data_IF_100776861177
#
_entry.id   IF_100776861177
#
_cell.length_a   1.000
_cell.length_b   1.000
_cell.length_c   1.000
_cell.angle_alpha   90.00
_cell.angle_beta   90.00
_cell.angle_gamma   90.00
#
_symmetry.space_group_name_H-M   'P 1'
#
loop_
_entity.id
_entity.type
_entity.pdbx_description
1 polymer ?
#
# COMPACT_ATOMS: atom_id res chain seq x y z
N UNK A 1 -4.99 14.86 10.10
CA UNK A 1 -4.55 13.97 8.90
C UNK A 1 -5.07 14.45 7.69
N UNK A 2 -4.41 14.57 6.72
CA UNK A 2 -5.16 14.52 5.08
C UNK A 2 -5.79 13.03 4.96
N UNK A 3 -7.35 13.64 4.26
CA UNK A 3 -7.94 12.36 4.15
C UNK A 3 -7.48 11.70 2.68
N UNK A 4 -8.09 10.60 3.03
CA UNK A 4 -8.09 9.60 1.82
C UNK A 4 -9.06 10.05 0.38
N UNK A 5 -8.90 10.05 -1.10
CA UNK A 5 -10.22 10.44 -1.82
C UNK A 5 -10.35 8.94 -2.38
N UNK A 6 -11.66 8.82 -2.56
CA UNK A 6 -12.10 7.62 -3.21
C UNK A 6 -12.75 8.12 -4.50
N UNK A 7 -12.29 7.71 -5.76
CA UNK A 7 -12.61 8.47 -7.13
C UNK A 7 -13.68 6.65 -7.21
N UNK A 8 -15.20 7.19 -7.62
CA UNK A 8 -16.19 5.78 -8.17
C UNK A 8 -17.06 6.29 -9.00
N UNK A 9 -17.48 5.44 -10.18
CA UNK A 9 -18.92 6.11 -11.14
C UNK A 9 -19.66 5.00 -10.75
N UNK A 10 -19.96 4.02 -10.24
CA UNK A 10 -20.32 2.37 -10.13
C UNK A 10 -20.73 2.26 -9.01
N UNK A 11 -22.10 3.57 -8.16
CA UNK A 11 -22.73 3.69 -7.50
C UNK A 11 -23.47 2.72 -7.22
N UNK A 12 -24.23 1.79 -7.79
CA UNK A 12 -24.95 0.47 -7.61
C UNK A 12 -24.29 -0.51 -7.37
N UNK A 13 -23.04 -0.47 -7.80
CA UNK A 13 -21.75 -1.48 -7.30
C UNK A 13 -21.48 -1.49 -5.75
N UNK A 14 -20.72 -0.32 -5.74
CA UNK A 14 -20.56 -0.06 -3.98
C UNK A 14 -21.25 -0.15 -3.59
N UNK A 15 -22.46 0.28 -3.11
CA UNK A 15 -23.66 -0.09 -2.75
C UNK A 15 -24.40 -1.28 -2.57
N UNK A 16 -24.07 -2.07 -3.28
CA UNK A 16 -24.34 -3.67 -3.49
C UNK A 16 -22.98 -4.43 -2.70
N UNK A 17 -21.55 -3.60 -2.59
CA UNK A 17 -20.90 -4.28 -1.85
C UNK A 17 -21.11 -3.90 -0.32
N UNK A 18 -21.53 -2.82 -0.25
CA UNK A 18 -21.66 -2.16 0.92
C UNK A 18 -22.75 -3.15 2.10
N UNK A 19 -23.95 -3.16 1.12
CA UNK A 19 -25.31 -3.70 1.99
C UNK A 19 -25.15 -5.52 2.34
N UNK A 20 -24.16 -5.74 1.66
CA UNK A 20 -23.88 -7.32 1.85
C UNK A 20 -23.10 -7.36 3.32
N UNK A 21 -21.84 -6.32 3.59
CA UNK A 21 -21.34 -6.58 4.43
C UNK A 21 -21.37 -5.91 5.58
N UNK A 22 -22.72 -4.81 5.68
CA UNK A 22 -23.42 -4.62 6.60
C UNK A 22 -22.41 -3.05 7.06
N UNK A 23 -21.55 -2.44 6.12
CA UNK A 23 -20.34 -1.63 6.27
C UNK A 23 -21.00 0.17 5.50
N UNK A 24 -20.70 0.88 6.19
CA UNK A 24 -20.96 2.21 5.62
C UNK A 24 -19.82 3.33 5.59
N UNK A 25 -19.11 3.63 4.43
CA UNK A 25 -18.18 4.55 4.12
C UNK A 25 -18.42 6.11 4.93
N UNK A 26 -20.50 6.30 5.52
CA UNK A 26 -20.23 7.39 5.74
C UNK A 26 -19.97 7.29 7.42
N UNK A 27 -19.32 6.31 7.95
CA UNK A 27 -18.68 6.14 9.11
C UNK A 27 -17.40 6.73 9.26
N UNK A 28 -16.62 6.85 7.82
CA UNK A 28 -15.15 7.40 7.67
C UNK A 28 -15.09 8.61 7.25
N UNK A 29 -16.21 9.58 7.19
CA UNK A 29 -16.43 10.78 6.42
C UNK A 29 -15.48 11.93 6.87
N UNK A 30 -14.80 11.82 8.16
CA UNK A 30 -13.70 12.08 8.63
C UNK A 30 -12.35 11.83 8.40
N UNK A 31 -12.05 10.95 7.54
CA UNK A 31 -10.59 10.55 6.52
C UNK A 31 -10.87 10.46 5.31
N UNK A 32 -12.04 9.83 4.72
CA UNK A 32 -12.47 9.58 3.94
C UNK A 32 -13.55 10.81 2.74
N UNK A 33 -12.98 10.48 1.66
CA UNK A 33 -13.99 11.63 0.85
C UNK A 33 -14.40 10.79 -0.35
N UNK A 34 -15.88 10.25 -0.24
CA UNK A 34 -16.51 8.89 -1.31
C UNK A 34 -17.19 10.00 -2.17
N UNK A 35 -15.86 10.32 -3.62
CA UNK A 35 -16.16 10.87 -4.35
C UNK A 35 -17.09 10.12 -6.04
N UNK A 36 -18.45 10.19 -5.61
CA UNK A 36 -19.73 9.44 -6.43
C UNK A 36 -20.71 10.14 -7.16
N UNK A 37 -21.16 10.46 -7.90
CA UNK A 37 -21.91 10.70 -8.76
C UNK A 37 -21.60 12.31 -9.02
N UNK A 38 -22.08 13.46 -8.83
CA UNK A 38 -21.75 15.02 -9.48
C UNK A 38 -20.08 15.52 -8.58
N UNK A 39 -19.60 14.37 -7.22
CA UNK A 39 -18.50 14.79 -7.19
C UNK A 39 -17.36 13.99 -8.40
N UNK A 40 -17.42 13.06 -8.42
CA UNK A 40 -17.34 12.08 -9.89
C UNK A 40 -16.97 12.97 -10.64
N UNK A 41 -18.07 13.53 -11.68
CA UNK A 41 -18.47 14.29 -12.48
C UNK A 41 -17.35 15.45 -12.81
N UNK A 42 -17.16 16.16 -11.27
CA UNK A 42 -16.40 17.49 -11.45
C UNK A 42 -15.08 17.09 -11.69
N UNK A 43 -14.32 16.20 -10.41
CA UNK A 43 -12.90 15.23 -10.30
C UNK A 43 -12.50 15.06 -12.15
N UNK A 44 -13.27 13.86 -12.47
CA UNK A 44 -13.30 13.29 -13.77
C UNK A 44 -12.91 14.52 -14.99
N UNK A 45 -13.75 15.61 -15.40
CA UNK A 45 -13.24 16.79 -15.62
C UNK A 45 -12.28 17.56 -15.34
N UNK A 46 -11.71 17.72 -14.34
CA UNK A 46 -10.49 18.61 -13.69
C UNK A 46 -9.33 17.49 -14.02
N UNK A 47 -9.87 15.98 -13.69
CA UNK A 47 -8.49 15.45 -14.75
C UNK A 47 -8.16 15.50 -15.75
N UNK A 48 -9.44 15.31 -16.90
CA UNK A 48 -8.93 15.58 -18.48
C UNK A 48 -8.68 16.93 -18.46
N UNK A 49 -9.30 17.93 -18.04
CA UNK A 49 -8.58 19.74 -18.42
C UNK A 49 -7.32 19.66 -17.49
N UNK A 50 -7.06 18.94 -16.97
CA UNK A 50 -5.87 19.42 -16.10
C UNK A 50 -5.40 19.89 -15.08
N UNK A 51 -6.88 20.21 -14.27
CA UNK A 51 -6.68 21.58 -13.17
C UNK A 51 -7.21 20.99 -12.29
N UNK A 52 -7.02 20.21 -11.68
CA UNK A 52 -6.97 19.17 -10.67
C UNK A 52 -6.04 19.38 -9.64
N UNK A 53 -6.63 19.78 -8.45
CA UNK A 53 -5.39 20.08 -7.43
C UNK A 53 -6.19 19.00 -6.00
N UNK A 54 -5.34 17.98 -5.47
CA UNK A 54 -5.48 17.19 -4.36
C UNK A 54 -4.40 17.19 -2.98
N UNK A 55 -4.35 18.40 -3.18
CA UNK A 55 -3.20 18.77 -1.92
C UNK A 55 -3.92 18.36 -0.81
N UNK A 56 -4.88 18.49 0.09
CA UNK A 56 -5.68 18.13 0.81
C UNK A 56 -5.96 16.49 0.83
N UNK A 57 -5.56 15.71 0.14
CA UNK A 57 -4.92 14.21 0.38
C UNK A 57 -3.98 13.35 0.93
N UNK A 58 -3.89 12.59 1.22
CA UNK A 58 -2.74 11.98 1.07
C UNK A 58 -2.70 10.77 0.52
N UNK A 59 -3.47 10.03 -0.25
CA UNK A 59 -4.06 9.20 -1.04
C UNK A 59 -4.88 9.18 -1.79
N UNK A 60 -5.11 8.55 -2.90
CA UNK A 60 -6.53 8.53 -3.72
C UNK A 60 -6.30 6.95 -4.30
N UNK A 61 -7.42 6.29 -4.12
CA UNK A 61 -8.09 5.13 -4.23
C UNK A 61 -9.37 5.34 -5.50
N UNK A 62 -9.20 4.96 -6.91
CA UNK A 62 -9.80 5.28 -8.33
C UNK A 62 -10.35 3.53 -8.61
N UNK A 63 -11.63 3.71 -9.26
CA UNK A 63 -11.88 2.84 -9.80
C UNK A 63 -11.43 3.02 -11.24
N UNK A 64 -10.67 1.47 -11.94
CA UNK A 64 -10.18 2.32 -13.56
C UNK A 64 -11.21 2.02 -14.16
N UNK A 65 -12.53 2.08 -13.79
CA UNK A 65 -13.37 1.66 -15.38
C UNK A 65 -14.50 3.28 -14.66
N UNK A 66 -13.79 3.66 -13.94
CA UNK A 66 -14.86 5.08 -13.30
C UNK A 66 -14.55 5.83 -15.20
N UNK A 67 -13.18 5.96 -15.22
CA UNK A 67 -12.39 6.96 -16.72
C UNK A 67 -12.68 6.86 -17.72
N UNK A 68 -13.63 5.57 -18.05
CA UNK A 68 -14.79 4.97 -19.55
C UNK A 68 -13.30 5.04 -20.43
N UNK A 69 -13.05 6.09 -21.65
CA UNK A 69 -12.60 6.02 -22.73
C UNK A 69 -10.98 6.98 -22.15
N UNK A 70 -11.18 7.65 -21.01
CA UNK A 70 -9.59 8.38 -21.42
C UNK A 70 -8.93 7.63 -20.17
N UNK A 71 -9.30 7.01 -19.43
CA UNK A 71 -8.38 5.81 -18.49
C UNK A 71 -6.90 5.87 -18.76
N UNK A 72 -6.27 5.67 -19.79
CA UNK A 72 -5.17 5.59 -19.97
C UNK A 72 -4.56 6.65 -19.60
N UNK A 73 -4.83 7.90 -20.29
CA UNK A 73 -4.48 9.37 -19.92
C UNK A 73 -4.52 10.06 -18.23
N UNK A 74 -5.70 9.18 -18.01
CA UNK A 74 -6.08 9.64 -16.05
C UNK A 74 -5.32 8.92 -15.45
N UNK A 75 -4.88 7.50 -15.71
CA UNK A 75 -3.95 6.68 -15.11
C UNK A 75 -2.73 7.24 -14.80
N UNK A 76 -2.10 7.88 -16.17
CA UNK A 76 -0.46 7.91 -16.10
C UNK A 76 -0.98 9.69 -15.15
N UNK A 77 -1.52 10.75 -15.68
CA UNK A 77 -1.64 11.67 -15.01
C UNK A 77 -1.90 11.14 -13.26
N UNK A 78 -2.70 10.50 -12.81
CA UNK A 78 -2.63 10.26 -11.57
C UNK A 78 -1.33 9.79 -10.96
N UNK A 79 -0.68 8.61 -11.13
CA UNK A 79 0.40 8.08 -11.07
C UNK A 79 1.71 9.03 -10.92
N UNK A 80 1.69 9.78 -12.07
CA UNK A 80 2.58 11.16 -12.10
C UNK A 80 2.41 12.41 -10.71
N UNK A 81 1.31 12.80 -10.65
CA UNK A 81 0.59 13.40 -9.85
C UNK A 81 1.04 12.98 -8.11
N UNK A 82 0.66 11.22 -7.89
CA UNK A 82 0.50 11.04 -6.87
C UNK A 82 2.79 10.55 -6.72
N UNK A 83 3.06 10.21 -7.48
CA UNK A 83 5.03 10.32 -7.26
C UNK A 83 5.37 11.60 -6.82
N UNK A 84 5.15 12.37 -8.04
CA UNK A 84 5.64 13.77 -7.28
C UNK A 84 5.12 14.42 -6.12
N UNK A 85 4.01 14.74 -5.61
CA UNK A 85 3.37 14.56 -4.38
C UNK A 85 3.53 13.97 -3.06
N UNK A 86 3.97 12.81 -3.14
CA UNK A 86 4.66 11.51 -2.20
C UNK A 86 3.47 11.16 -1.65
N UNK A 87 2.45 10.88 -2.03
CA UNK A 87 1.11 10.11 -2.05
C UNK A 87 0.83 9.16 -2.66
N UNK A 88 0.30 7.96 -1.73
CA UNK A 88 -0.04 6.81 -1.93
C UNK A 88 -1.25 6.25 -2.90
N UNK A 89 -1.47 5.37 -3.72
CA UNK A 89 -2.50 5.52 -5.02
C UNK A 89 -2.65 4.07 -4.70
N UNK A 90 -3.94 3.88 -5.13
CA UNK A 90 -4.88 2.59 -5.26
C UNK A 90 -5.49 2.42 -6.45
N UNK A 91 -5.31 1.76 -7.50
CA UNK A 91 -6.19 1.28 -8.45
C UNK A 91 -7.32 -0.18 -8.16
N UNK A 92 -8.65 0.14 -8.40
CA UNK A 92 -9.22 -0.99 -8.23
C UNK A 92 -9.77 -1.47 -9.47
N UNK A 93 -10.25 -2.78 -10.06
CA UNK A 93 -10.93 -3.06 -11.23
C UNK A 93 -11.67 -4.63 -11.30
N UNK A 94 -12.87 -4.83 -12.33
CA UNK A 94 -12.57 -6.22 -12.30
C UNK A 94 -11.55 -6.69 -13.44
N UNK A 95 -11.15 -7.91 -13.02
CA UNK A 95 -10.69 -8.75 -14.47
C UNK A 95 -8.80 -8.58 -13.59
N UNK A 96 -8.12 -7.77 -12.55
CA UNK A 96 -6.72 -7.36 -12.69
C UNK A 96 -6.43 -8.47 -11.57
N UNK A 97 -5.10 -8.81 -11.90
CA UNK A 97 -4.17 -9.99 -10.43
C UNK A 97 -3.60 -8.23 -9.67
N UNK A 98 -3.78 -8.56 -8.01
CA UNK A 98 -3.23 -7.83 -7.01
C UNK A 98 -1.66 -7.76 -7.73
N UNK A 99 -1.40 -6.42 -7.90
CA UNK A 99 0.04 -5.70 -8.20
C UNK A 99 0.11 -4.89 -7.13
N UNK A 100 1.44 -4.59 -6.27
CA UNK A 100 2.06 -3.62 -5.46
C UNK A 100 3.49 -3.38 -6.17
N UNK A 101 4.00 -2.18 -6.15
CA UNK A 101 4.89 -1.48 -6.40
C UNK A 101 5.18 -0.21 -5.50
N UNK A 102 6.42 -0.21 -4.80
CA UNK A 102 6.40 0.89 -4.15
C UNK A 102 7.71 1.83 -4.41
N UNK A 103 8.09 1.93 -5.81
CA UNK A 103 8.70 2.66 -6.34
C UNK A 103 7.76 4.24 -6.97
N UNK A 104 6.72 4.28 -6.26
CA UNK A 104 6.12 5.36 -6.64
C UNK A 104 5.39 5.54 -5.61
N UNK A 105 5.90 5.68 -4.44
CA UNK A 105 5.43 5.88 -2.72
C UNK A 105 4.09 5.37 -2.46
N UNK A 106 4.39 3.74 -3.14
CA UNK A 106 3.46 2.95 -2.54
C UNK A 106 1.95 3.33 -3.57
N UNK A 107 1.92 1.96 -4.42
CA UNK A 107 0.97 2.03 -5.50
C UNK A 107 0.46 0.23 -5.64
N UNK A 108 -0.81 0.35 -5.30
CA UNK A 108 -1.71 -1.08 -5.05
C UNK A 108 -2.68 -0.98 -6.31
N UNK A 109 -2.56 -1.72 -7.35
CA UNK A 109 -3.64 -2.35 -8.14
C UNK A 109 -4.15 -3.69 -7.33
N UNK A 110 -5.70 -3.59 -7.99
CA UNK A 110 -6.55 -5.00 -6.83
C UNK A 110 -7.34 -5.23 -7.20
N UNK A 111 -8.27 -6.56 -7.48
CA UNK A 111 -9.48 -6.73 -7.86
C UNK A 111 -10.98 -5.92 -6.55
N UNK A 112 -11.75 -5.57 -7.82
CA UNK A 112 -12.85 -4.78 -7.03
C UNK A 112 -13.04 -5.61 -6.00
N UNK A 113 -13.93 -6.89 -5.73
CA UNK A 113 -13.95 -7.95 -5.30
C UNK A 113 -13.05 -8.07 -3.65
N UNK A 114 -11.81 -7.61 -3.96
CA UNK A 114 -11.10 -7.65 -2.71
C UNK A 114 -10.82 -6.00 -2.23
N UNK A 115 -10.67 -5.09 -2.81
CA UNK A 115 -11.00 -3.77 -2.38
C UNK A 115 -12.32 -3.77 -2.15
N UNK A 116 -13.60 -4.19 -2.16
CA UNK A 116 -14.86 -3.84 -0.97
C UNK A 116 -15.09 -5.06 -0.47
N UNK A 117 -14.16 -5.88 0.36
CA UNK A 117 -14.00 -6.67 1.23
C UNK A 117 -13.91 -6.24 2.91
N UNK A 118 -13.97 -6.92 4.20
CA UNK A 118 -13.83 -6.57 5.38
C UNK A 118 -12.21 -5.78 5.16
N UNK A 119 -11.20 -6.10 4.47
CA UNK A 119 -9.58 -5.51 4.14
C UNK A 119 -9.98 -4.25 4.02
N UNK A 120 -11.23 -3.44 3.66
CA UNK A 120 -11.47 -2.15 3.19
C UNK A 120 -11.85 -1.32 4.84
N UNK A 121 -12.58 -2.45 5.37
CA UNK A 121 -13.02 -1.75 6.77
C UNK A 121 -11.63 -1.78 7.85
N UNK A 122 -11.19 -2.50 7.78
CA UNK A 122 -9.77 -3.22 8.93
C UNK A 122 -8.89 -2.17 8.07
N UNK A 123 -8.41 -1.52 6.89
CA UNK A 123 -7.78 -0.50 6.17
C UNK A 123 -8.05 0.85 7.08
N UNK A 124 -9.91 1.58 6.88
CA UNK A 124 -10.41 2.31 7.01
C UNK A 124 -9.87 2.91 9.16
N UNK A 125 -9.96 1.34 9.74
CA UNK A 125 -10.27 1.45 10.66
C UNK A 125 -8.56 1.60 11.23
N UNK A 126 -7.15 0.95 10.64
CA UNK A 126 -6.55 1.16 10.82
C UNK A 126 -5.64 2.93 10.51
N UNK A 127 -6.16 3.33 9.68
CA UNK A 127 -5.96 4.61 8.84
C UNK A 127 -6.57 5.90 9.82
N UNK A 128 -7.96 5.71 10.72
CA UNK A 128 -7.82 6.32 11.60
C UNK A 128 -6.70 6.69 13.06
N UNK A 129 -6.29 5.17 13.00
CA UNK A 129 -5.19 5.30 13.94
C UNK A 129 -3.56 5.57 13.28
N UNK A 130 -3.27 5.98 12.45
CA UNK A 130 -2.49 6.68 11.53
C UNK A 130 -1.92 5.36 11.02
N UNK A 131 -2.10 4.36 10.99
CA UNK A 131 -1.82 3.23 9.97
C UNK A 131 -1.98 3.70 8.69
N UNK A 132 -1.56 3.78 7.50
CA UNK A 132 -1.93 4.01 6.11
C UNK A 132 -1.37 2.38 5.45
N UNK A 133 -0.82 2.12 6.07
CA UNK A 133 -0.29 0.22 5.24
C UNK A 133 -1.50 -0.39 4.35
N UNK A 134 -1.34 0.17 2.50
CA UNK A 134 -2.23 -0.05 2.25
C UNK A 134 -2.30 -1.52 1.70
N UNK A 135 -0.94 -2.15 1.93
CA UNK A 135 -1.77 -3.40 1.95
C UNK A 135 -2.63 -4.26 2.70
N UNK A 136 -2.74 -3.62 3.38
CA UNK A 136 -4.06 -4.24 4.22
C UNK A 136 -4.93 -4.35 3.15
N UNK A 137 -5.86 -3.50 2.17
CA UNK A 137 -6.40 -3.38 1.03
C UNK A 137 -6.58 -5.07 0.82
N UNK A 138 -5.03 -5.71 -0.11
CA UNK A 138 -5.06 -6.87 -0.39
C UNK A 138 -5.06 -7.99 0.54
N UNK A 139 -4.23 -8.27 1.82
CA UNK A 139 -3.68 -9.24 2.23
C UNK A 139 -4.87 -9.21 3.97
N UNK A 140 -5.60 -8.40 4.16
CA UNK A 140 -6.39 -8.15 5.24
C UNK A 140 -5.22 -8.15 6.64
N UNK A 141 -5.76 -9.26 7.61
CA UNK A 141 -4.76 -8.82 8.66
C UNK A 141 -3.45 -9.91 8.27
N UNK A 142 -3.26 -10.43 7.35
CA UNK A 142 -2.06 -11.12 7.11
C UNK A 142 -1.35 -10.25 6.16
N UNK A 143 -1.44 -8.82 5.94
CA UNK A 143 -1.13 -8.16 5.35
C UNK A 143 1.02 -7.75 6.50
N UNK A 144 1.14 -7.76 7.65
CA UNK A 144 2.05 -7.81 8.33
C UNK A 144 2.80 -9.27 8.20
N UNK A 145 2.59 -10.24 7.90
CA UNK A 145 3.22 -11.74 7.85
C UNK A 145 3.27 -11.74 6.10
N UNK A 146 2.63 -11.25 5.46
CA UNK A 146 3.09 -10.84 3.80
C UNK A 146 4.71 -9.38 3.69
N UNK A 147 3.97 -8.45 4.50
CA UNK A 147 5.40 -7.59 4.49
C UNK A 147 6.77 -8.14 4.79
N UNK A 148 6.84 -9.20 5.87
CA UNK A 148 7.30 -9.92 6.60
C UNK A 148 8.56 -11.20 6.18
N UNK A 149 7.47 -11.42 5.47
CA UNK A 149 7.84 -12.76 4.26
C UNK A 149 8.44 -11.94 3.27
N UNK A 150 8.45 -11.06 2.38
CA UNK A 150 8.60 -9.90 1.28
C UNK A 150 10.36 -9.79 1.71
N UNK A 151 10.11 -9.21 2.98
CA UNK A 151 11.92 -8.76 3.17
C UNK A 151 12.53 -9.67 3.85
N UNK A 152 12.37 -11.16 4.15
CA UNK A 152 12.90 -12.45 4.67
C UNK A 152 12.97 -12.80 2.93
N UNK A 153 12.27 -12.73 2.14
CA UNK A 153 12.42 -13.53 1.18
C UNK A 153 13.80 -12.41 0.38
N UNK A 154 13.69 -11.20 0.53
CA UNK A 154 15.14 -10.46 -0.43
C UNK A 154 16.20 -10.03 0.43
N UNK A 155 16.17 -10.27 1.56
CA UNK A 155 17.14 -10.80 2.82
C UNK A 155 17.94 -12.16 1.83
N UNK A 156 17.08 -12.65 1.78
CA UNK A 156 18.06 -14.29 0.99
C UNK A 156 18.45 -14.41 0.30
N UNK A 157 17.81 -13.49 -0.90
CA UNK A 157 18.49 -13.45 -2.40
C UNK A 157 19.51 -12.40 -2.35
N UNK A 158 19.82 -11.02 -1.51
CA UNK A 158 21.06 -10.27 -0.76
C UNK A 158 22.07 -10.56 -0.86
N UNK A 159 21.65 -12.40 0.86
CA UNK A 159 22.90 -13.43 0.93
C UNK A 159 23.34 -13.97 -0.23
N UNK A 160 22.08 -14.76 -1.23
CA UNK A 160 23.20 -15.28 -2.39
C UNK A 160 23.77 -14.97 -2.87
N UNK A 161 23.10 -13.62 -3.37
CA UNK A 161 24.22 -13.03 -4.34
C UNK A 161 25.39 -11.96 -3.77
N UNK A 162 25.42 -11.47 -2.33
CA UNK A 162 26.43 -11.11 -2.21
C UNK A 162 27.38 -11.75 -1.03
N UNK A 163 28.69 -12.41 -1.51
CA UNK A 163 29.35 -13.01 -0.74
C UNK A 163 30.66 -12.24 0.58
N UNK A 164 30.58 -11.17 0.08
CA UNK A 164 31.28 -10.43 0.87
C UNK A 164 31.37 -10.38 2.55
N UNK A 165 31.94 -10.23 3.10
CA UNK A 165 32.40 -10.13 4.59
C UNK A 165 31.45 -8.88 5.09
N UNK A 166 31.28 -8.11 4.96
CA UNK A 166 30.69 -6.40 4.91
C UNK A 166 30.04 -5.48 3.64
N UNK A 167 29.01 -5.20 3.67
CA UNK A 167 28.72 -4.06 2.77
C UNK A 167 27.76 -3.30 3.33
N UNK A 168 27.66 -2.37 1.97
CA UNK A 168 27.16 -0.39 2.23
C UNK A 168 26.19 -0.87 2.89
N UNK A 169 25.65 -0.67 4.16
CA UNK A 169 23.81 -0.80 4.87
C UNK A 169 22.92 0.35 4.03
N UNK A 170 22.97 0.76 3.17
CA UNK A 170 22.27 1.62 2.11
C UNK A 170 21.65 0.93 1.34
N UNK A 171 23.00 0.33 0.45
CA UNK A 171 22.86 -0.86 -0.44
C UNK A 171 21.86 -1.70 -0.24
N UNK A 172 22.20 -2.48 0.77
CA UNK A 172 21.39 -3.81 1.49
C UNK A 172 20.00 -2.91 2.55
N UNK A 173 19.75 -1.98 2.57
CA UNK A 173 18.61 -1.70 2.87
C UNK A 173 17.92 -1.13 1.66
N UNK A 174 18.43 -0.50 0.58
CA UNK A 174 17.43 0.01 -0.18
C UNK A 174 17.28 -1.46 -1.00
N UNK A 175 17.83 -2.29 -1.34
CA UNK A 175 17.11 -3.78 -1.78
C UNK A 175 16.30 -4.44 -0.94
N UNK A 176 16.90 -4.61 0.17
CA UNK A 176 15.61 -5.23 1.31
C UNK A 176 14.10 -5.01 1.97
N UNK A 177 14.02 -3.25 1.51
CA UNK A 177 13.41 -2.48 2.63
C UNK A 177 12.93 -3.07 3.92
N UNK A 178 14.33 -3.18 4.33
CA UNK A 178 14.69 -3.46 5.60
C UNK A 178 13.70 -2.79 6.98
N UNK A 179 13.70 -1.34 6.74
CA UNK A 179 13.26 -0.09 7.67
C UNK A 179 11.93 -0.22 7.41
N UNK A 180 11.34 -0.89 6.53
CA UNK A 180 9.84 -1.06 7.30
C UNK A 180 9.35 -2.26 8.22
N UNK A 181 10.24 -2.79 8.52
CA UNK A 181 9.86 -3.46 9.47
C UNK A 181 9.68 -2.50 10.82
N UNK A 182 10.69 -1.48 10.49
CA UNK A 182 10.51 -0.50 12.46
C UNK A 182 8.70 0.36 12.75
N UNK A 183 7.78 -0.51 11.32
CA UNK A 183 6.54 0.09 11.24
C UNK A 183 5.50 -1.14 12.21
N UNK A 184 6.08 -2.36 12.87
CA UNK A 184 5.91 -3.47 12.69
C UNK A 184 5.36 -3.50 14.95
N UNK A 185 4.87 -3.88 15.35
CA UNK A 185 4.55 -3.64 16.76
C UNK A 185 5.78 -4.96 17.37
N UNK A 186 6.52 -5.67 16.67
CA UNK A 186 7.59 -6.31 16.65
C UNK A 186 8.57 -5.74 16.92
N UNK A 187 9.46 -6.03 17.80
CA UNK A 187 11.18 -5.70 18.07
C UNK A 187 11.67 -6.51 17.23
N UNK A 188 12.39 -6.46 16.23
CA UNK A 188 12.83 -7.44 15.40
C UNK A 188 14.96 -6.80 15.81
N UNK A 189 15.84 -8.34 15.83
CA UNK A 189 17.12 -7.78 15.80
C UNK A 189 17.57 -6.63 15.20
N UNK A 190 18.33 -5.82 16.21
CA UNK A 190 18.92 -4.51 16.01
C UNK A 190 20.40 -4.83 15.14
N UNK A 191 20.85 -4.45 13.98
CA UNK A 191 21.61 -4.80 13.57
C UNK A 191 22.75 -3.72 13.36
N UNK A 192 24.39 -4.00 13.73
CA UNK A 192 25.42 -3.10 14.33
C UNK A 192 25.69 -2.36 13.07
N UNK A 193 25.94 -0.84 12.83
CA UNK A 193 26.48 -0.22 11.58
C UNK A 193 27.61 0.40 12.12
N UNK A 194 28.26 0.17 11.38
CA UNK A 194 29.86 0.79 11.73
C UNK A 194 30.47 1.75 10.11
N UNK A 195 30.29 2.66 10.36
CA UNK A 195 30.58 3.57 9.38
C UNK A 195 30.16 3.77 7.61
N UNK A 196 28.89 3.30 8.20
CA UNK A 196 27.42 3.04 6.99
C UNK A 196 27.91 1.71 6.42
N UNK A 197 28.87 1.12 6.78
CA UNK A 197 28.59 -0.96 6.97
C UNK A 197 28.21 -1.35 7.58
N UNK A 198 27.39 -2.61 6.92
CA UNK A 198 27.38 -3.62 7.63
C UNK A 198 27.68 -5.09 7.40
N UNK A 199 28.13 -5.68 9.10
CA UNK A 199 28.84 -7.34 8.55
C UNK A 199 27.81 -8.44 7.84
N UNK A 200 28.16 -9.36 7.05
CA UNK A 200 27.16 -10.15 6.63
C UNK A 200 26.35 -11.23 8.00
N UNK A 201 27.50 -11.49 9.16
CA UNK A 201 26.93 -12.22 10.31
C UNK A 201 25.73 -10.90 10.68
N UNK A 202 25.79 -9.61 11.04
CA UNK A 202 24.74 -8.91 11.55
C UNK A 202 23.41 -9.21 10.33
N UNK A 203 23.31 -9.09 9.32
CA UNK A 203 22.55 -9.62 8.28
C UNK A 203 21.44 -11.18 8.53
N UNK A 204 22.96 -12.05 8.85
CA UNK A 204 21.95 -13.44 9.26
C UNK A 204 21.29 -13.19 10.67
N UNK A 205 21.87 -12.66 11.08
CA UNK A 205 21.10 -12.48 12.45
C UNK A 205 20.03 -12.21 12.76
N UNK A 206 19.44 -11.13 11.61
CA UNK A 206 19.01 -10.46 11.50
C UNK A 206 17.14 -11.54 10.75
N UNK A 207 17.80 -11.25 9.90
CA UNK A 207 16.89 -12.91 9.10
C UNK A 207 16.94 -13.86 10.03
N UNK A 208 17.73 -14.24 10.95
CA UNK A 208 17.21 -15.51 11.87
C UNK A 208 16.06 -15.35 12.66
N UNK A 209 16.49 -14.00 13.29
CA UNK A 209 15.10 -13.61 14.46
C UNK A 209 14.07 -13.61 13.11
N UNK A 210 13.77 -12.76 12.12
CA UNK A 210 12.77 -12.35 11.14
C UNK A 210 11.98 -14.49 10.91
N UNK A 211 12.88 -15.60 10.31
CA UNK A 211 12.84 -16.26 10.56
C UNK A 211 12.03 -17.03 11.47
N UNK A 212 12.31 -16.67 12.79
CA UNK A 212 11.51 -17.63 13.74
C UNK A 212 10.36 -16.69 14.55
N UNK A 213 9.90 -15.11 13.85
CA UNK A 213 8.88 -14.70 13.74
C UNK A 213 7.50 -15.43 12.76
N UNK A 214 8.31 -16.11 11.33
CA UNK A 214 7.04 -16.29 10.49
C UNK A 214 7.13 -17.39 10.74
N UNK A 215 8.11 -18.50 11.37
CA UNK A 215 7.73 -19.19 11.88
C UNK A 215 6.72 -19.59 13.41
N UNK A 216 6.27 -18.34 14.02
CA UNK A 216 5.42 -18.31 15.30
C UNK A 216 4.33 -18.11 14.53
N UNK A 217 4.23 -17.50 13.56
CA UNK A 217 2.70 -16.58 12.67
C UNK A 217 2.33 -18.35 11.71
N UNK A 218 2.75 -19.57 11.81
CA UNK A 218 2.62 -20.71 11.36
C UNK A 218 1.65 -21.78 12.24
N UNK A 219 1.66 -21.05 14.04
CA UNK A 219 1.18 -21.95 15.13
C UNK A 219 0.16 -21.15 15.29
N UNK A 220 -0.34 -20.08 15.07
CA UNK A 220 -1.41 -19.55 15.08
C UNK A 220 -2.78 -19.38 14.42
#
# INVERSE_FOLDING_TARGET
MKKILLIEDVISRQKSFMDEREFSLEEYADILENSISEKYEKIALALKENSFDFDQYSMIMAHKSAFENDVGLIIEKLKAYCKKENKALVFFSGGVQNYYDNSYNDYLELETKYFYSDNLKLFLDAYKEKNANILMLSYGKKWIANSVLNILEKINLFLEGNNDEDVVYDLFKNFTEVDKLKNIEKLFYTMKIEDGWVYRTEIIKLRDDILMYVKSLSND
#
